data_IF_223736167601
#
_entry.id   IF_223736167601
#
_cell.length_a   1.000
_cell.length_b   1.000
_cell.length_c   1.000
_cell.angle_alpha   90.00
_cell.angle_beta   90.00
_cell.angle_gamma   90.00
#
_symmetry.space_group_name_H-M   'P 1'
#
loop_
_entity.id
_entity.type
_entity.pdbx_description
1 polymer ?
#
# COMPACT_ATOMS: atom_id res chain seq x y z
N UNK A 1 9.94 -33.36 25.65
CA UNK A 1 10.18 -32.99 23.59
C UNK A 1 9.51 -33.44 23.06
N UNK A 2 8.96 -34.99 23.35
CA UNK A 2 8.81 -36.09 22.30
C UNK A 2 7.17 -36.00 21.80
N UNK A 3 6.08 -35.24 23.65
CA UNK A 3 5.18 -35.09 23.60
C UNK A 3 4.54 -34.09 23.16
N UNK A 4 5.50 -32.39 23.20
CA UNK A 4 5.53 -31.67 22.26
C UNK A 4 5.66 -31.98 20.62
N UNK A 5 6.57 -32.45 20.51
CA UNK A 5 6.33 -33.07 19.01
C UNK A 5 5.10 -33.83 18.66
N UNK A 6 4.39 -34.81 19.17
CA UNK A 6 3.01 -35.36 18.87
C UNK A 6 2.41 -34.42 18.80
N UNK A 7 1.92 -33.80 19.95
CA UNK A 7 1.09 -32.25 19.39
C UNK A 7 1.62 -31.57 18.23
N UNK A 8 2.46 -30.97 18.00
CA UNK A 8 2.80 -30.77 16.62
C UNK A 8 2.76 -31.37 15.29
N UNK A 9 2.15 -32.74 15.36
CA UNK A 9 2.10 -33.33 14.16
C UNK A 9 0.42 -33.83 14.15
N UNK A 10 -0.32 -33.51 14.84
CA UNK A 10 -1.60 -33.39 15.03
C UNK A 10 -2.34 -32.48 14.76
N UNK A 11 -1.85 -31.37 14.84
CA UNK A 11 -2.16 -29.26 14.67
C UNK A 11 -1.74 -29.38 12.51
N UNK A 12 -0.97 -30.36 12.20
CA UNK A 12 -1.23 -30.33 10.94
C UNK A 12 -2.26 -30.61 10.18
N UNK A 13 -3.48 -31.32 10.76
CA UNK A 13 -4.48 -31.86 9.61
C UNK A 13 -5.60 -30.20 9.54
N UNK A 14 -5.43 -29.18 10.35
CA UNK A 14 -6.17 -28.11 10.24
C UNK A 14 -5.59 -27.50 9.19
N UNK A 15 -4.49 -27.40 8.53
CA UNK A 15 -4.15 -26.19 7.59
C UNK A 15 -4.74 -27.07 6.42
N UNK A 16 -5.22 -28.09 5.59
CA UNK A 16 -5.60 -27.98 4.43
C UNK A 16 -6.77 -27.03 4.59
N UNK A 17 -7.86 -27.02 5.64
CA UNK A 17 -9.18 -26.21 5.45
C UNK A 17 -8.95 -24.55 5.54
N UNK A 18 -7.37 -24.00 5.97
CA UNK A 18 -6.79 -23.03 6.33
C UNK A 18 -6.43 -22.40 4.47
N UNK A 19 -6.46 -23.39 3.56
CA UNK A 19 -6.10 -22.92 2.61
C UNK A 19 -7.79 -22.86 1.50
N UNK A 20 -8.75 -23.48 2.20
CA UNK A 20 -9.64 -23.18 0.94
C UNK A 20 -10.48 -21.43 1.95
N UNK A 21 -9.79 -21.11 2.98
CA UNK A 21 -10.01 -20.05 3.82
C UNK A 21 -9.37 -18.67 3.55
N UNK A 22 -8.37 -19.11 2.78
CA UNK A 22 -6.97 -17.93 1.78
C UNK A 22 -7.37 -17.94 0.24
N UNK A 23 -8.01 -19.31 -0.10
CA UNK A 23 -8.48 -18.99 -1.48
C UNK A 23 -9.93 -17.91 -1.82
N UNK A 24 -10.47 -17.88 -0.76
CA UNK A 24 -12.03 -17.49 -0.25
C UNK A 24 -11.86 -16.01 -0.37
N UNK A 25 -10.53 -15.19 0.11
CA UNK A 25 -10.73 -14.56 0.28
C UNK A 25 -9.72 -13.77 -0.90
N UNK A 26 -9.13 -14.40 -1.68
CA UNK A 26 -8.61 -13.99 -2.71
C UNK A 26 -9.72 -14.00 -3.63
N UNK A 27 -10.93 -14.50 -4.00
CA UNK A 27 -11.54 -14.62 -4.74
C UNK A 27 -12.22 -13.46 -4.44
N UNK A 28 -13.11 -13.15 -3.36
CA UNK A 28 -13.79 -12.26 -3.00
C UNK A 28 -12.87 -10.87 -3.23
N UNK A 29 -11.92 -10.77 -3.07
CA UNK A 29 -10.87 -9.72 -2.80
C UNK A 29 -10.83 -9.06 -4.45
N UNK A 30 -10.51 -10.24 -5.31
CA UNK A 30 -10.45 -10.34 -7.17
C UNK A 30 -11.96 -9.75 -7.66
N UNK A 31 -12.71 -10.41 -7.01
CA UNK A 31 -14.32 -10.12 -7.56
C UNK A 31 -14.64 -8.41 -7.40
N UNK A 32 -14.35 -8.47 -6.75
CA UNK A 32 -14.48 -6.87 -5.92
C UNK A 32 -13.56 -5.92 -6.48
N UNK A 33 -12.69 -6.13 -6.57
CA UNK A 33 -11.62 -5.10 -7.42
C UNK A 33 -11.38 -4.97 -8.52
N UNK A 34 -12.22 -5.32 -9.36
CA UNK A 34 -11.73 -6.00 -10.81
C UNK A 34 -12.91 -4.93 -11.22
N UNK A 35 -13.65 -4.75 -10.85
CA UNK A 35 -14.55 -3.05 -10.77
C UNK A 35 -13.90 -1.69 -10.79
N UNK A 36 -13.03 -2.04 -10.21
CA UNK A 36 -12.74 -0.25 -9.55
C UNK A 36 -11.51 -0.34 -11.14
N UNK A 37 -11.37 1.31 -11.60
CA UNK A 37 -10.78 2.40 -12.25
C UNK A 37 -8.99 2.13 -11.98
N UNK A 38 -8.54 2.91 -12.22
CA UNK A 38 -7.14 2.96 -11.84
C UNK A 38 -6.87 3.20 -10.81
N UNK A 39 -6.04 2.96 -9.48
CA UNK A 39 -6.13 3.72 -8.39
C UNK A 39 -5.06 3.71 -7.22
N UNK A 40 -4.11 5.03 -6.94
CA UNK A 40 -3.19 5.20 -6.38
C UNK A 40 -3.33 4.83 -4.67
N UNK A 41 -2.47 3.28 -4.02
CA UNK A 41 -2.40 3.43 -2.65
C UNK A 41 -1.04 4.07 -1.94
N UNK A 42 -2.14 4.32 -0.69
CA UNK A 42 -1.48 5.56 0.26
C UNK A 42 -1.28 4.60 1.66
N UNK A 43 -0.29 4.71 1.84
CA UNK A 43 0.32 3.74 3.16
C UNK A 43 0.35 5.41 4.25
N UNK A 44 0.21 5.03 5.72
CA UNK A 44 1.17 6.17 6.77
C UNK A 44 -0.06 5.38 7.98
N UNK A 45 0.74 6.28 9.18
CA UNK A 45 0.65 5.83 9.79
C UNK A 45 -0.83 5.94 10.68
N UNK A 46 -1.71 5.17 11.45
CA UNK A 46 -2.89 4.76 11.89
C UNK A 46 -3.25 5.56 13.02
N UNK A 47 -2.24 6.50 13.72
CA UNK A 47 -2.04 7.19 15.19
C UNK A 47 -2.14 8.98 14.56
N UNK A 48 -2.07 9.30 13.46
CA UNK A 48 -2.12 10.80 12.73
C UNK A 48 -3.14 11.09 13.53
N UNK A 49 -3.59 12.25 13.62
CA UNK A 49 -4.53 12.89 14.08
C UNK A 49 -4.99 13.42 12.89
N UNK A 50 -6.69 14.03 13.05
CA UNK A 50 -6.68 15.06 12.17
C UNK A 50 -6.11 16.40 11.83
N UNK A 51 -5.90 17.07 13.12
CA UNK A 51 -5.43 18.31 13.07
C UNK A 51 -3.68 18.36 13.06
N UNK A 52 -3.10 17.04 12.73
CA UNK A 52 -1.74 17.21 12.37
C UNK A 52 -1.35 17.25 10.87
N UNK A 53 -0.18 17.95 10.31
CA UNK A 53 0.27 17.92 8.86
C UNK A 53 -0.05 17.38 8.25
N UNK A 54 0.57 16.07 8.26
CA UNK A 54 0.40 14.99 7.24
C UNK A 54 -0.57 14.05 7.28
N UNK A 55 -2.42 14.62 7.84
CA UNK A 55 -3.15 14.27 8.02
C UNK A 55 -3.96 15.50 7.03
N UNK A 56 -3.80 16.24 6.90
CA UNK A 56 -4.74 17.77 6.18
C UNK A 56 -3.92 17.29 5.00
N UNK A 57 -2.07 16.88 5.05
CA UNK A 57 -1.80 16.96 3.27
C UNK A 57 -2.00 15.74 2.63
N UNK A 58 -2.49 14.55 3.28
CA UNK A 58 -3.31 13.81 2.74
C UNK A 58 -4.47 13.95 2.25
N UNK A 59 -5.47 14.38 2.89
CA UNK A 59 -6.56 14.56 2.20
C UNK A 59 -6.39 15.46 0.73
N UNK A 60 -5.81 16.35 1.42
CA UNK A 60 -5.42 17.50 0.21
C UNK A 60 -4.90 16.37 -1.34
N UNK A 61 -3.62 15.76 -0.69
CA UNK A 61 -3.50 14.56 -2.01
C UNK A 61 -4.05 13.93 -2.75
N UNK A 62 -5.11 13.42 -1.90
CA UNK A 62 -5.95 12.45 -2.36
C UNK A 62 -7.01 13.24 -3.24
N UNK A 63 -7.63 14.37 -2.95
CA UNK A 63 -8.68 15.00 -3.65
C UNK A 63 -7.54 15.31 -4.86
N UNK A 64 -6.75 15.89 -5.48
CA UNK A 64 -6.07 16.10 -6.52
C UNK A 64 -5.75 14.70 -7.12
N UNK A 65 -5.61 13.71 -6.78
CA UNK A 65 -4.95 11.88 -7.15
C UNK A 65 -6.70 11.91 -7.95
N UNK A 66 -7.99 12.34 -6.82
CA UNK A 66 -9.21 11.74 -7.87
C UNK A 66 -9.37 13.00 -8.98
N UNK A 67 -8.64 14.05 -8.76
CA UNK A 67 -9.33 15.30 -10.37
C UNK A 67 -8.21 15.08 -11.68
N UNK A 68 -7.35 14.36 -11.17
CA UNK A 68 -6.41 13.16 -12.04
C UNK A 68 -7.03 12.13 -12.57
N UNK A 69 -8.05 11.42 -11.95
CA UNK A 69 -8.97 10.19 -12.62
C UNK A 69 -8.60 9.13 -11.73
N UNK A 70 -7.85 9.16 -10.60
CA UNK A 70 -7.70 8.33 -9.84
C UNK A 70 -8.42 8.08 -8.68
N UNK A 71 -8.91 6.58 -8.60
CA UNK A 71 -8.89 6.08 -7.16
C UNK A 71 -8.26 6.00 -6.17
N UNK A 72 -8.52 5.51 -5.04
CA UNK A 72 -7.64 5.86 -3.55
C UNK A 72 -7.88 4.67 -2.82
N UNK A 73 -7.29 3.83 -2.94
CA UNK A 73 -6.94 2.86 -1.87
C UNK A 73 -5.71 3.00 -0.61
N UNK A 74 -6.69 2.41 0.57
CA UNK A 74 -5.35 2.66 2.09
C UNK A 74 -5.97 1.38 2.92
N UNK A 75 -5.26 1.23 4.24
CA UNK A 75 -5.59 0.21 4.81
C UNK A 75 -7.04 0.23 5.31
N UNK A 76 -7.81 1.35 5.22
CA UNK A 76 -9.10 1.40 5.77
C UNK A 76 -9.42 1.38 7.27
N UNK A 77 -8.04 1.98 7.85
CA UNK A 77 -8.49 2.53 9.32
C UNK A 77 -8.01 3.97 9.30
N UNK A 78 -8.11 4.02 10.49
CA UNK A 78 -7.82 5.56 11.23
C UNK A 78 -6.50 6.36 10.60
N UNK A 79 -6.45 7.53 11.08
CA UNK A 79 -5.02 8.00 11.22
C UNK A 79 -4.70 8.67 9.05
N UNK A 80 -3.96 8.12 8.57
CA UNK A 80 -3.00 8.79 7.24
C UNK A 80 -4.38 7.52 6.36
N UNK A 81 -4.77 6.56 6.80
CA UNK A 81 -5.97 5.47 5.86
C UNK A 81 -7.08 5.80 5.88
N UNK A 82 -7.56 6.72 7.00
CA UNK A 82 -8.77 7.82 6.89
C UNK A 82 -8.66 9.28 6.15
N UNK A 83 -7.84 10.01 5.93
CA UNK A 83 -7.48 10.39 5.44
C UNK A 83 -7.38 10.58 4.23
N UNK A 84 -6.41 9.75 3.56
CA UNK A 84 -6.56 9.41 2.00
C UNK A 84 -8.32 8.97 1.66
N UNK A 85 -8.77 8.07 2.46
CA UNK A 85 -9.97 7.89 1.91
C UNK A 85 -10.99 9.16 1.83
N UNK A 86 -10.96 10.08 3.08
CA UNK A 86 -11.67 11.36 3.22
C UNK A 86 -11.19 11.82 2.14
N UNK A 87 -10.58 12.74 1.37
CA UNK A 87 -9.86 12.40 0.53
C UNK A 87 -10.80 12.65 -0.90
N UNK A 88 -10.40 11.32 -1.34
CA UNK A 88 -11.40 10.72 -2.11
C UNK A 88 -12.87 10.66 -2.30
N UNK A 89 -13.32 10.76 -0.73
CA UNK A 89 -15.04 10.78 -0.92
C UNK A 89 -15.15 12.30 -0.95
N UNK A 90 -14.56 12.94 -0.49
CA UNK A 90 -15.00 14.50 -0.54
C UNK A 90 -14.86 15.01 -2.24
N UNK A 91 -14.17 14.41 -2.88
CA UNK A 91 -13.94 14.83 -4.10
C UNK A 91 -14.75 13.91 -5.14
N UNK A 92 -15.75 12.92 -4.53
CA UNK A 92 -16.17 11.69 -5.26
C UNK A 92 -15.84 10.88 -6.08
N UNK A 93 -14.63 10.69 -5.62
CA UNK A 93 -14.04 9.35 -6.25
C UNK A 93 -13.90 8.10 -5.61
N UNK A 94 -13.24 7.23 -6.27
CA UNK A 94 -13.63 5.60 -5.72
C UNK A 94 -12.85 5.77 -4.32
N UNK A 95 -13.03 5.49 -3.52
CA UNK A 95 -11.81 5.32 -1.65
C UNK A 95 -12.97 3.66 -1.13
N UNK A 96 -11.31 2.94 -1.47
CA UNK A 96 -11.21 1.64 -1.01
C UNK A 96 -10.33 1.41 0.26
N UNK A 97 -11.04 0.54 0.95
CA UNK A 97 -10.49 0.21 2.45
C UNK A 97 -10.12 -0.99 2.36
N UNK A 98 -8.77 -2.03 2.71
CA UNK A 98 -8.14 -3.15 2.74
C UNK A 98 -8.03 -3.17 4.21
N UNK A 99 -8.84 -3.93 4.99
CA UNK A 99 -9.10 -3.90 6.19
C UNK A 99 -7.82 -4.79 6.28
N UNK A 100 -7.38 -4.95 7.65
CA UNK A 100 -7.00 -6.08 8.20
C UNK A 100 -7.66 -6.62 9.57
N UNK A 101 -8.09 -7.94 9.93
CA UNK A 101 -8.44 -8.28 11.41
C UNK A 101 -7.23 -8.20 12.40
N UNK A 102 -7.50 -7.15 13.30
CA UNK A 102 -6.76 -7.00 14.26
C UNK A 102 -7.02 -7.27 15.62
N UNK A 103 -7.23 -7.89 16.38
CA UNK A 103 -7.63 -8.00 17.92
C UNK A 103 -7.95 -6.73 18.46
N UNK A 104 -7.52 -5.92 17.72
CA UNK A 104 -7.63 -4.33 18.71
C UNK A 104 -8.25 -3.49 18.28
N UNK A 105 -8.22 -3.60 16.70
CA UNK A 105 -9.05 -2.34 15.66
C UNK A 105 -10.26 -2.96 15.18
N UNK A 106 -11.60 -2.15 15.42
CA UNK A 106 -13.07 -2.58 15.14
C UNK A 106 -13.05 -1.91 14.12
N UNK A 107 -14.04 -1.70 13.32
CA UNK A 107 -14.26 -1.16 11.92
C UNK A 107 -13.38 -0.33 11.13
N UNK A 108 -13.73 -0.07 9.96
CA UNK A 108 -13.11 0.52 8.65
C UNK A 108 -13.42 1.62 9.30
N UNK A 109 -13.13 3.39 8.24
CA UNK A 109 -13.49 4.36 8.42
C UNK A 109 -14.42 4.50 7.79
N UNK A 110 -15.06 5.95 7.96
CA UNK A 110 -16.76 5.94 7.32
C UNK A 110 -15.90 6.81 5.91
N UNK A 111 -15.31 7.07 5.65
CA UNK A 111 -14.83 7.21 3.88
C UNK A 111 -14.92 6.50 3.30
N UNK A 112 -14.94 4.90 3.77
CA UNK A 112 -14.81 3.62 2.71
C UNK A 112 -16.14 3.78 1.84
N UNK A 113 -15.85 3.72 0.51
CA UNK A 113 -17.14 3.36 -0.10
C UNK A 113 -18.16 1.45 0.33
N UNK A 114 -19.36 1.78 0.70
CA UNK A 114 -19.61 0.29 1.16
C UNK A 114 -19.32 -1.35 0.47
N UNK A 115 -19.34 -1.22 -0.82
CA UNK A 115 -19.16 -2.06 -1.20
C UNK A 115 -17.45 -2.31 -1.91
N UNK A 116 -16.64 -1.70 -1.47
CA UNK A 116 -15.28 -1.19 -1.24
C UNK A 116 -14.42 -1.77 -0.20
N UNK A 117 -15.19 -1.50 0.50
CA UNK A 117 -15.05 -2.12 2.44
C UNK A 117 -14.24 -3.82 2.20
N UNK A 118 -13.36 -3.54 1.79
CA UNK A 118 -12.91 -5.53 2.27
C UNK A 118 -12.16 -5.97 3.43
N UNK A 119 -12.22 -6.64 4.07
CA UNK A 119 -11.52 -7.00 5.38
C UNK A 119 -11.08 -8.75 4.87
N UNK A 120 -9.66 -8.43 5.56
CA UNK A 120 -8.62 -9.74 5.15
C UNK A 120 -8.44 -10.24 6.56
N UNK A 121 -8.60 -11.43 6.58
CA UNK A 121 -8.09 -11.87 7.87
C UNK A 121 -6.57 -12.28 7.88
N UNK A 122 -6.11 -12.31 6.40
CA UNK A 122 -4.35 -12.82 5.90
C UNK A 122 -4.26 -11.61 5.34
N UNK A 123 -2.27 -11.43 6.14
CA UNK A 123 -1.58 -10.19 5.55
C UNK A 123 -1.31 -10.00 4.45
N UNK A 124 -0.65 -11.28 3.95
CA UNK A 124 -0.24 -11.92 2.88
C UNK A 124 -1.57 -11.57 1.57
N UNK A 125 -2.64 -11.63 1.82
CA UNK A 125 -4.04 -11.48 0.96
C UNK A 125 -4.09 -10.54 0.72
N UNK A 126 -4.53 -9.64 1.65
CA UNK A 126 -4.22 -8.05 1.37
C UNK A 126 -3.31 -7.42 0.35
N UNK A 127 -1.89 -7.88 0.68
CA UNK A 127 -0.78 -7.35 0.09
C UNK A 127 -0.53 -7.39 -1.61
N UNK A 128 -1.21 -8.85 -1.92
CA UNK A 128 -1.45 -9.18 -2.91
C UNK A 128 -2.46 -8.10 -3.49
N UNK A 129 -3.63 -7.79 -2.88
CA UNK A 129 -4.78 -6.90 -3.50
C UNK A 129 -4.25 -5.54 -3.43
N UNK A 130 -3.02 -5.00 -2.62
CA UNK A 130 -2.68 -3.24 -2.09
C UNK A 130 -1.76 -3.71 -3.99
N UNK A 131 -0.98 -4.58 -4.26
CA UNK A 131 0.01 -4.17 -5.06
C UNK A 131 -0.33 -4.56 -6.73
N UNK A 132 -1.82 -5.79 -6.80
CA UNK A 132 -1.99 -5.85 -7.78
C UNK A 132 -2.97 -4.58 -8.58
N UNK A 133 -3.54 -3.59 -7.55
CA UNK A 133 -4.36 -2.89 -8.31
C UNK A 133 -4.02 -1.11 -7.88
N UNK A 134 -2.96 -1.04 -7.60
CA UNK A 134 -2.25 0.23 -7.61
C UNK A 134 -1.31 0.31 -8.82
N UNK A 135 -1.59 1.23 -9.19
CA UNK A 135 -0.86 2.30 -10.30
C UNK A 135 0.36 2.89 -9.66
N UNK A 136 -0.01 3.44 -8.22
CA UNK A 136 1.15 3.85 -8.07
C UNK A 136 1.25 3.87 -6.45
N UNK A 137 2.06 3.87 -5.70
CA UNK A 137 2.23 3.76 -4.48
C UNK A 137 2.66 5.36 -3.38
N UNK A 138 1.97 5.47 -2.61
CA UNK A 138 2.86 6.68 -1.83
C UNK A 138 2.93 6.45 -0.16
N UNK A 139 4.19 6.44 0.31
CA UNK A 139 4.57 6.23 1.61
C UNK A 139 4.00 7.11 2.83
N UNK A 140 3.18 7.89 3.00
CA UNK A 140 3.24 8.81 4.28
C UNK A 140 3.91 8.65 5.44
N UNK A 141 4.47 9.27 6.27
CA UNK A 141 5.08 9.05 7.80
C UNK A 141 4.27 8.06 8.22
N UNK A 142 5.21 6.57 8.89
CA UNK A 142 4.42 5.89 9.17
C UNK A 142 5.08 4.77 9.95
N UNK A 143 4.41 3.59 10.46
CA UNK A 143 5.61 2.83 11.51
C UNK A 143 5.94 1.41 11.06
N UNK A 144 5.90 0.48 11.21
CA UNK A 144 6.41 -0.56 10.75
C UNK A 144 5.24 -1.44 9.29
N UNK A 145 3.66 -1.46 9.83
CA UNK A 145 3.14 -1.46 8.54
C UNK A 145 3.86 -0.84 7.47
N UNK A 146 3.66 0.04 7.67
CA UNK A 146 4.15 1.07 6.66
C UNK A 146 5.55 1.11 5.62
N UNK A 147 6.07 0.47 6.77
CA UNK A 147 7.85 0.22 6.24
C UNK A 147 7.52 -1.14 5.61
N UNK A 148 6.34 -2.41 5.78
CA UNK A 148 6.57 -3.59 5.30
C UNK A 148 6.18 -3.92 3.88
N UNK A 149 4.94 -2.34 3.69
CA UNK A 149 3.97 -2.93 2.57
C UNK A 149 5.23 -1.79 1.54
N UNK A 150 5.50 -1.10 1.87
CA UNK A 150 6.70 -0.06 1.31
C UNK A 150 7.71 -1.48 0.52
N UNK A 151 8.35 -1.81 1.46
CA UNK A 151 9.51 -2.74 1.12
C UNK A 151 9.53 -4.04 0.55
N UNK A 152 8.02 -4.78 0.98
CA UNK A 152 7.74 -5.68 -0.05
C UNK A 152 7.46 -5.23 -1.59
N UNK A 153 7.06 -4.19 -1.50
CA UNK A 153 6.99 -3.60 -3.07
C UNK A 153 8.29 -2.82 -3.84
N UNK A 154 8.80 -2.47 -2.74
CA UNK A 154 10.40 -2.09 -3.56
C UNK A 154 10.81 -3.45 -3.94
N UNK A 155 11.25 -4.67 -3.29
CA UNK A 155 11.53 -5.71 -3.25
C UNK A 155 11.15 -6.45 -4.77
N UNK A 156 9.53 -6.69 -4.53
CA UNK A 156 9.12 -6.68 -6.22
C UNK A 156 9.05 -6.28 -7.22
N UNK A 157 9.57 -4.66 -7.67
CA UNK A 157 10.27 -4.19 -8.37
C UNK A 157 11.28 -4.46 -8.50
N UNK A 158 12.19 -4.23 -7.54
CA UNK A 158 13.98 -4.49 -7.60
C UNK A 158 13.82 -5.99 -8.63
N UNK A 159 13.08 -7.25 -7.98
CA UNK A 159 13.11 -8.31 -8.54
C UNK A 159 12.55 -8.88 -9.66
N UNK A 160 12.08 -7.59 -10.31
CA UNK A 160 11.22 -7.99 -11.45
C UNK A 160 9.81 -8.69 -11.23
N UNK A 161 9.65 -9.11 -9.81
CA UNK A 161 8.54 -9.64 -10.10
C UNK A 161 7.06 -9.42 -10.14
N UNK A 162 6.99 -7.70 -10.70
CA UNK A 162 5.85 -6.94 -10.65
C UNK A 162 6.39 -6.30 -11.80
N UNK A 163 5.29 -5.78 -12.64
CA UNK A 163 5.55 -3.86 -13.30
C UNK A 163 6.04 -3.19 -12.58
N UNK A 164 6.42 -2.54 -12.62
CA UNK A 164 6.93 -1.10 -12.13
C UNK A 164 5.81 0.18 -12.38
N UNK A 165 5.78 0.36 -10.89
CA UNK A 165 4.96 1.37 -10.65
C UNK A 165 5.77 2.79 -9.75
N UNK A 166 5.42 3.69 -9.69
CA UNK A 166 6.04 4.61 -9.29
C UNK A 166 5.68 4.59 -7.38
N UNK A 167 6.98 4.56 -6.94
CA UNK A 167 6.61 4.96 -5.19
C UNK A 167 7.24 5.61 -4.63
N UNK A 168 6.25 6.30 -4.27
CA UNK A 168 6.63 7.37 -3.64
C UNK A 168 6.48 8.26 -2.08
N UNK A 169 8.17 8.39 -1.60
CA UNK A 169 7.97 8.72 -0.18
C UNK A 169 7.70 10.30 -0.03
N UNK A 170 6.72 10.36 0.53
CA UNK A 170 6.22 11.79 0.83
C UNK A 170 6.89 12.51 3.18
N UNK A 171 7.52 13.56 2.27
CA UNK A 171 7.75 14.16 3.84
C UNK A 171 9.33 13.71 4.34
N UNK A 172 10.36 14.52 3.43
CA UNK A 172 11.55 14.37 3.81
C UNK A 172 12.16 14.64 5.21
N UNK A 173 11.01 14.90 5.97
CA UNK A 173 11.35 15.54 7.86
C UNK A 173 11.29 14.22 8.31
N UNK A 174 10.95 13.28 7.75
CA UNK A 174 10.81 11.51 8.21
C UNK A 174 11.72 10.79 7.67
N UNK A 175 11.46 10.74 5.97
CA UNK A 175 11.84 9.73 5.30
C UNK A 175 13.35 10.22 4.80
N UNK A 176 13.87 10.95 5.43
CA UNK A 176 14.98 11.64 4.47
C UNK A 176 16.34 10.51 5.19
N UNK A 177 16.03 10.32 6.55
CA UNK A 177 17.10 9.70 7.78
C UNK A 177 17.03 7.98 7.08
N UNK A 178 15.79 7.87 6.92
CA UNK A 178 16.05 6.57 6.02
C UNK A 178 16.55 6.41 4.76
N UNK A 179 16.55 7.16 3.80
CA UNK A 179 16.95 7.48 2.34
C UNK A 179 18.66 7.13 2.52
N UNK A 180 18.83 8.19 3.67
CA UNK A 180 20.30 8.47 4.54
C UNK A 180 20.81 6.95 4.11
N UNK A 181 20.73 6.52 5.22
CA UNK A 181 20.48 4.94 5.71
C UNK A 181 20.97 3.80 4.61
N UNK A 182 19.53 3.85 3.88
CA UNK A 182 19.80 3.07 2.68
C UNK A 182 21.13 3.39 1.66
N UNK A 183 21.12 4.48 1.14
CA UNK A 183 22.68 5.11 0.19
C UNK A 183 23.80 4.98 1.05
N UNK A 184 23.99 5.38 2.61
CA UNK A 184 25.38 5.13 2.85
C UNK A 184 25.67 3.64 3.40
N UNK A 185 24.37 2.92 3.68
CA UNK A 185 24.92 1.52 4.21
C UNK A 185 24.43 0.40 3.07
N UNK A 186 23.36 0.30 2.66
CA UNK A 186 23.60 -0.65 2.02
C UNK A 186 23.76 -0.60 0.84
N UNK A 187 23.91 0.77 -0.11
CA UNK A 187 24.64 0.98 -1.54
C UNK A 187 26.16 1.47 -0.89
N UNK A 188 26.69 2.03 -0.37
CA UNK A 188 28.41 2.40 -0.39
C UNK A 188 28.60 1.54 -0.06
N UNK A 189 28.48 1.16 1.89
CA UNK A 189 29.20 0.41 2.36
C UNK A 189 28.77 -1.15 2.62
N UNK A 190 28.25 -1.64 2.06
CA UNK A 190 27.83 -3.06 2.03
C UNK A 190 27.80 -3.43 0.52
N UNK A 191 27.22 -2.72 -0.44
CA UNK A 191 26.64 -3.22 -2.15
C UNK A 191 26.16 -3.98 -1.91
N UNK A 192 24.77 -4.01 -0.91
CA UNK A 192 23.49 -4.96 -0.78
C UNK A 192 22.47 -4.46 -2.05
N UNK A 193 22.33 -3.20 -2.85
CA UNK A 193 22.06 -2.53 -3.32
C UNK A 193 22.47 -1.94 -4.80
N UNK A 194 21.33 -1.96 -5.90
CA UNK A 194 22.33 -1.29 -6.98
C UNK A 194 22.13 0.73 -7.08
N UNK A 195 23.27 1.52 -7.30
CA UNK A 195 22.83 2.34 -7.60
C UNK A 195 21.92 3.00 -8.54
N UNK A 196 20.83 2.29 -9.26
CA UNK A 196 19.80 1.99 -9.75
C UNK A 196 18.62 2.37 -8.97
N UNK A 197 18.91 1.27 -8.05
CA UNK A 197 17.57 1.07 -7.03
C UNK A 197 17.41 2.22 -6.03
N UNK A 198 18.02 3.11 -6.10
CA UNK A 198 18.11 4.34 -5.36
C UNK A 198 17.02 5.15 -6.51
N UNK A 199 16.80 5.28 -7.50
CA UNK A 199 15.64 5.74 -8.38
C UNK A 199 14.13 5.23 -8.13
N UNK A 200 13.93 4.08 -7.48
CA UNK A 200 12.74 3.47 -6.78
C UNK A 200 12.33 4.51 -5.65
N UNK A 201 12.98 5.37 -5.15
CA UNK A 201 12.44 5.97 -3.81
C UNK A 201 12.53 7.78 -4.04
N UNK A 202 11.89 8.35 -5.11
CA UNK A 202 11.56 9.27 -5.09
C UNK A 202 10.84 10.21 -3.82
N UNK A 203 11.70 11.24 -3.31
CA UNK A 203 11.41 11.58 -2.05
C UNK A 203 10.58 13.16 -2.30
N UNK A 204 9.80 13.40 -1.68
CA UNK A 204 8.91 14.86 -2.60
C UNK A 204 8.22 15.32 -0.98
N UNK A 205 8.05 16.48 -0.78
CA UNK A 205 7.33 17.00 -0.01
C UNK A 205 5.89 18.35 -0.01
N UNK A 206 5.56 17.82 -1.16
CA UNK A 206 4.57 18.62 -1.96
C UNK A 206 3.70 17.26 -3.09
N UNK A 207 2.27 17.93 -3.11
CA UNK A 207 1.49 16.99 -3.13
C UNK A 207 1.54 17.24 -5.00
N UNK A 208 2.21 18.48 -5.55
CA UNK A 208 2.30 18.94 -6.84
C UNK A 208 3.40 17.86 -7.44
N UNK A 209 4.40 17.50 -6.83
CA UNK A 209 5.43 16.83 -7.22
C UNK A 209 5.15 15.31 -7.51
N UNK A 210 4.09 14.80 -6.26
CA UNK A 210 3.76 13.16 -6.27
C UNK A 210 2.82 13.50 -7.44
N UNK A 211 1.64 14.15 -7.79
CA UNK A 211 0.84 14.20 -9.24
C UNK A 211 1.83 14.17 -10.81
N UNK A 212 2.83 14.88 -10.30
CA UNK A 212 3.66 15.04 -11.61
C UNK A 212 4.56 13.95 -11.72
N UNK A 213 5.01 13.28 -10.62
CA UNK A 213 5.81 11.79 -11.10
C UNK A 213 4.98 10.91 -11.67
N UNK A 214 3.59 10.52 -11.06
CA UNK A 214 2.79 9.54 -11.54
C UNK A 214 1.95 10.31 -13.14
N UNK A 215 1.82 11.49 -13.56
CA UNK A 215 1.98 11.86 -14.73
C UNK A 215 2.77 11.55 -15.81
N UNK A 216 3.76 12.15 -15.19
CA UNK A 216 4.94 12.07 -16.16
C UNK A 216 5.39 10.38 -16.25
N UNK A 217 5.07 9.23 -15.64
CA UNK A 217 5.48 8.34 -15.93
C UNK A 217 3.92 7.35 -16.76
N UNK A 218 2.78 7.77 -16.47
CA UNK A 218 2.14 7.45 -17.23
C UNK A 218 1.79 8.23 -18.80
N UNK A 219 2.19 9.20 -18.97
CA UNK A 219 2.42 10.38 -20.38
C UNK A 219 3.61 9.40 -21.11
N UNK A 220 4.29 8.78 -20.80
CA UNK A 220 4.65 7.66 -21.83
C UNK A 220 4.11 6.53 -22.13
N UNK A 221 4.52 6.61 -23.79
CA UNK A 221 3.92 4.96 -24.22
C UNK A 221 4.35 3.66 -24.02
N UNK A 222 5.30 3.72 -22.99
CA UNK A 222 6.23 2.40 -22.41
C UNK A 222 4.81 2.04 -21.42
N UNK A 223 4.53 2.90 -20.86
CA UNK A 223 3.71 2.44 -19.09
C UNK A 223 2.51 2.77 -19.53
N UNK A 224 1.32 1.55 -19.14
CA UNK A 224 0.04 1.74 -19.07
C UNK A 224 -0.95 1.52 -17.63
N UNK A 225 -2.34 2.18 -17.59
CA UNK A 225 -2.85 2.08 -16.56
C UNK A 225 -3.63 0.82 -16.38
N UNK A 226 -3.03 -0.34 -16.29
CA UNK A 226 -3.64 -1.56 -15.63
C UNK A 226 -3.59 -2.47 -14.37
N UNK A 227 -4.17 -3.30 -13.95
CA UNK A 227 -3.82 -3.80 -12.80
C UNK A 227 -2.97 -5.00 -13.05
N UNK A 228 -1.55 -4.99 -12.40
CA UNK A 228 -0.59 -5.69 -12.45
C UNK A 228 -0.98 -7.42 -12.37
N UNK A 229 -0.58 -7.98 -13.73
CA UNK A 229 -1.44 -9.21 -13.91
C UNK A 229 -0.27 -9.96 -13.74
N UNK A 230 1.21 -10.10 -13.24
CA UNK A 230 2.55 -10.31 -13.40
C UNK A 230 2.68 -11.12 -11.90
N UNK A 231 1.82 -11.07 -10.94
CA UNK A 231 1.67 -11.52 -9.85
C UNK A 231 1.51 -12.81 -9.77
#
# INVERSE_FOLDING_TARGET
>A
MAEKLKQWTEMKGENSWTMFKVLAEFVDGFERLNQIGPCVSIYGSARTKPDEKYYQETVDLSRELVKEGFGIISGGGPGIMEAANKGAHLEGGVSVGLNIELPFEQGGNDYVDRDKHINHRYFFVRKVMFVKYSQALIAMPGGFGTLDELFETVTLIQTNKITRVPIILYGSDFWGGLKEWIEKTLLDKFGNISPKDMDLLPLVDDKESVVKIINDWYGTAEHRLEPNYNL
#
